data_IF_363462377037
#
_entry.id   IF_363462377037
#
_cell.length_a   1.000
_cell.length_b   1.000
_cell.length_c   1.000
_cell.angle_alpha   90.00
_cell.angle_beta   90.00
_cell.angle_gamma   90.00
#
_symmetry.space_group_name_H-M   'P 1'
#
loop_
_entity.id
_entity.type
_entity.pdbx_description
1 polymer ?
#
# COMPACT_ATOMS: atom_id res chain seq x y z
N UNK A 1 -1.29 -34.28 12.79
CA UNK A 1 -1.00 -33.68 11.29
C UNK A 1 -1.59 -32.41 11.73
N UNK A 2 -1.36 -31.58 12.42
CA UNK A 2 -1.43 -29.92 12.63
C UNK A 2 -1.42 -28.95 10.98
N UNK A 3 -2.12 -28.50 11.09
CA UNK A 3 -1.97 -27.22 9.74
C UNK A 3 -1.55 -26.30 9.96
N UNK A 4 -0.25 -26.28 9.80
CA UNK A 4 0.45 -24.82 9.77
C UNK A 4 -0.61 -23.82 9.34
N UNK A 5 -1.24 -22.93 9.81
CA UNK A 5 -2.18 -21.90 9.28
C UNK A 5 -1.08 -20.56 8.79
N UNK A 6 -0.60 -20.97 7.24
CA UNK A 6 -0.08 -19.90 6.87
C UNK A 6 -0.21 -18.67 7.26
N UNK A 7 0.72 -17.87 7.78
CA UNK A 7 0.27 -16.30 8.08
C UNK A 7 -0.11 -15.68 6.72
N UNK A 8 -1.55 -15.01 6.77
CA UNK A 8 -1.98 -14.09 5.74
C UNK A 8 -1.41 -13.59 5.02
N UNK A 9 -1.27 -13.07 4.15
CA UNK A 9 0.14 -12.09 3.27
C UNK A 9 -0.01 -11.17 3.61
N UNK A 10 0.85 -10.48 3.42
CA UNK A 10 1.53 -9.50 3.61
C UNK A 10 0.26 -8.14 2.52
N UNK A 11 0.42 -6.95 3.24
CA UNK A 11 0.00 -5.57 1.98
C UNK A 11 1.10 -5.99 0.62
N UNK A 12 1.78 -6.02 1.04
CA UNK A 12 3.09 -6.08 -0.47
C UNK A 12 3.11 -6.77 -1.03
N UNK A 13 2.44 -8.54 -0.92
CA UNK A 13 2.22 -9.36 -1.18
C UNK A 13 0.98 -9.67 -2.00
N UNK A 14 0.26 -8.66 -1.38
CA UNK A 14 -0.97 -8.75 -2.15
C UNK A 14 -1.07 -7.73 -3.14
N UNK A 15 -0.48 -6.61 -3.02
CA UNK A 15 -0.47 -5.69 -3.96
C UNK A 15 0.75 -6.04 -4.98
N UNK A 16 2.07 -6.72 -5.17
CA UNK A 16 2.60 -7.46 -6.21
C UNK A 16 1.96 -8.05 -6.88
N UNK A 17 1.01 -8.90 -6.23
CA UNK A 17 -0.09 -10.03 -7.22
C UNK A 17 -0.99 -9.35 -8.00
N UNK A 18 -1.61 -8.10 -6.87
CA UNK A 18 -2.47 -7.24 -8.37
C UNK A 18 -1.72 -6.74 -9.18
N UNK A 19 -0.56 -6.11 -8.97
CA UNK A 19 -0.16 -5.90 -10.13
C UNK A 19 1.09 -6.74 -11.13
N UNK A 20 0.81 -8.19 -10.75
CA UNK A 20 1.40 -8.97 -12.02
C UNK A 20 0.60 -9.34 -13.01
N UNK A 21 -1.07 -9.02 -12.33
CA UNK A 21 -2.42 -9.85 -13.19
C UNK A 21 -2.42 -8.41 -13.61
N UNK A 22 -2.17 -7.40 -14.21
CA UNK A 22 -2.87 -6.20 -14.71
C UNK A 22 -1.68 -5.82 -15.48
N UNK A 23 -2.38 -5.57 -17.05
CA UNK A 23 -1.09 -4.85 -18.46
C UNK A 23 -0.34 -3.35 -17.22
N UNK A 24 1.06 -3.35 -17.96
CA UNK A 24 1.60 -2.48 -17.90
C UNK A 24 1.32 -1.14 -17.35
N UNK A 25 0.33 -0.82 -18.54
CA UNK A 25 -0.38 0.54 -18.76
C UNK A 25 -1.39 0.64 -17.41
N UNK A 26 -2.21 0.09 -16.64
CA UNK A 26 -2.90 -0.03 -16.00
C UNK A 26 -2.37 -0.08 -14.70
N UNK A 27 -1.25 -0.23 -14.13
CA UNK A 27 -0.63 -0.28 -12.80
C UNK A 27 -0.58 1.02 -12.02
N UNK A 28 -0.10 2.04 -12.73
CA UNK A 28 -0.20 2.98 -12.28
C UNK A 28 -1.00 4.10 -11.57
N UNK A 29 -2.66 3.95 -12.26
CA UNK A 29 -3.97 4.07 -11.64
C UNK A 29 -4.18 2.94 -10.86
N UNK A 30 -3.97 2.12 -11.04
CA UNK A 30 -4.49 0.79 -9.87
C UNK A 30 -3.90 1.56 -8.67
N UNK A 31 -2.55 2.01 -8.09
CA UNK A 31 -2.14 2.66 -7.64
C UNK A 31 -2.67 3.52 -6.69
N UNK A 32 -2.31 4.42 -7.22
CA UNK A 32 -3.06 5.61 -6.79
C UNK A 32 -4.57 5.74 -6.54
N UNK A 33 -5.78 4.62 -6.97
CA UNK A 33 -6.74 4.27 -6.72
C UNK A 33 -6.78 3.33 -5.35
N UNK A 34 -5.85 2.67 -4.75
CA UNK A 34 -5.65 2.04 -3.90
C UNK A 34 -5.64 2.91 -2.81
N UNK A 35 -4.08 3.76 -2.82
CA UNK A 35 -4.14 4.99 -2.14
C UNK A 35 -5.33 5.55 -1.85
N UNK A 36 -5.67 6.27 -2.52
CA UNK A 36 -7.23 7.06 -2.42
C UNK A 36 -8.15 6.08 -1.18
N UNK A 37 -8.71 5.10 -1.18
CA UNK A 37 -8.98 4.23 -1.00
C UNK A 37 -8.39 4.14 0.75
N UNK A 38 -7.20 3.58 0.14
CA UNK A 38 -6.96 3.37 1.84
C UNK A 38 -6.39 4.67 2.59
N UNK A 39 -6.45 5.91 2.23
CA UNK A 39 -6.73 7.35 3.05
C UNK A 39 -8.23 7.40 3.43
N UNK A 40 -9.01 7.57 2.47
CA UNK A 40 -10.34 7.15 2.87
C UNK A 40 -10.76 6.33 4.12
N UNK A 41 -10.21 4.88 4.02
CA UNK A 41 -10.34 4.26 5.09
C UNK A 41 -9.53 4.17 6.42
N UNK A 42 -8.59 4.56 6.71
CA UNK A 42 -7.73 5.68 7.65
C UNK A 42 -8.37 6.56 8.21
N UNK A 43 -9.24 7.53 7.62
CA UNK A 43 -9.54 8.96 7.54
C UNK A 43 -10.95 8.42 8.96
N UNK A 44 -11.83 7.37 7.89
CA UNK A 44 -13.02 6.94 8.38
C UNK A 44 -12.42 6.01 10.22
N UNK A 45 -11.43 5.35 9.84
CA UNK A 45 -10.72 5.18 11.44
C UNK A 45 -9.95 5.66 12.09
N UNK A 46 -9.15 6.67 12.10
CA UNK A 46 -8.70 7.36 12.65
C UNK A 46 -8.35 8.61 12.59
N UNK A 47 -9.40 9.14 11.76
CA UNK A 47 -9.44 10.44 11.53
C UNK A 47 -8.61 11.23 10.13
N UNK A 48 -8.94 12.80 10.07
CA UNK A 48 -8.08 13.58 9.07
C UNK A 48 -6.86 13.63 9.36
N UNK A 49 -6.39 13.62 10.32
CA UNK A 49 -4.91 14.39 10.92
C UNK A 49 -4.41 12.84 10.63
N UNK A 50 -4.21 12.04 11.40
CA UNK A 50 -3.56 11.07 11.08
C UNK A 50 -3.59 10.27 9.68
N UNK A 51 -4.57 10.10 9.17
CA UNK A 51 -4.60 9.43 7.76
C UNK A 51 -3.59 10.70 7.06
N UNK A 52 -3.43 11.97 7.13
CA UNK A 52 -2.73 13.14 6.48
C UNK A 52 -1.44 13.16 6.46
N UNK A 53 -0.93 12.62 7.91
CA UNK A 53 0.51 12.11 8.37
C UNK A 53 0.61 10.75 7.56
N UNK A 54 0.34 9.86 7.55
CA UNK A 54 0.18 8.36 6.96
C UNK A 54 0.88 8.76 5.65
N UNK A 55 -0.10 9.78 4.71
CA UNK A 55 -0.06 10.13 3.30
C UNK A 55 1.46 10.80 3.18
N UNK A 56 1.60 11.76 4.24
CA UNK A 56 3.24 12.52 4.28
C UNK A 56 4.43 11.80 4.52
N UNK A 57 3.94 10.84 5.04
CA UNK A 57 4.98 9.95 5.71
C UNK A 57 5.46 8.80 4.33
N UNK A 58 4.28 8.87 4.12
CA UNK A 58 4.94 7.54 2.63
C UNK A 58 5.14 8.54 1.64
N UNK A 59 5.27 9.72 1.20
CA UNK A 59 5.58 10.72 0.17
C UNK A 59 6.68 10.84 0.04
N UNK A 60 7.13 11.23 1.76
CA UNK A 60 8.43 11.43 2.20
C UNK A 60 9.49 10.20 1.99
N UNK A 61 8.77 9.27 1.89
CA UNK A 61 9.80 7.94 2.21
C UNK A 61 9.93 7.29 0.47
N UNK A 62 9.01 7.55 -0.44
CA UNK A 62 9.03 7.75 -2.26
C UNK A 62 9.96 9.03 -2.27
N UNK A 63 10.16 9.66 -1.73
CA UNK A 63 10.65 10.76 -2.50
C UNK A 63 12.46 11.09 -2.11
N UNK A 64 12.14 9.78 -0.64
CA UNK A 64 14.11 10.28 -0.30
C UNK A 64 14.25 8.73 -1.05
N UNK A 65 15.27 8.84 -1.94
CA UNK A 65 15.59 7.62 -2.74
C UNK A 65 16.64 7.01 -1.87
N UNK A 66 16.73 5.51 -1.34
CA UNK A 66 17.46 4.88 -0.20
C UNK A 66 19.44 5.71 -0.71
N UNK A 67 19.72 6.36 0.08
CA UNK A 67 21.54 6.01 -0.62
C UNK A 67 21.84 4.83 -0.74
N UNK A 68 22.37 4.24 -2.01
CA UNK A 68 23.32 3.06 -1.91
C UNK A 68 24.66 2.79 -0.58
N UNK A 69 24.12 1.67 -0.12
CA UNK A 69 24.81 1.34 0.67
C UNK A 69 25.92 0.84 0.31
#
# INVERSE_FOLDING_TARGET
MSAEISAPPSAAEVVAEALRLRAPAGRGLFLRQLMAHALAGLTLMEGADAASEAAYRLADAAASPRRPA
#
